data_IF_619053507298
#
_entry.id   IF_619053507298
#
_cell.length_a   1.000
_cell.length_b   1.000
_cell.length_c   1.000
_cell.angle_alpha   90.00
_cell.angle_beta   90.00
_cell.angle_gamma   90.00
#
_symmetry.space_group_name_H-M   'P 1'
#
loop_
_entity.id
_entity.type
_entity.pdbx_description
1 polymer ?
#
# COMPACT_ATOMS: atom_id res chain seq x y z
N UNK A 1 -25.81 18.35 -18.64
CA UNK A 1 -25.40 17.28 -17.43
C UNK A 1 -24.87 18.50 -16.30
N UNK A 2 -24.83 17.73 -15.20
CA UNK A 2 -24.43 18.36 -14.64
C UNK A 2 -23.36 18.05 -13.49
N UNK A 3 -22.38 19.06 -12.81
CA UNK A 3 -21.19 18.71 -12.35
C UNK A 3 -21.34 18.39 -11.28
N UNK A 4 -20.97 17.90 -10.10
CA UNK A 4 -20.71 18.05 -8.68
C UNK A 4 -19.55 18.49 -8.24
N UNK A 5 -19.42 19.68 -7.81
CA UNK A 5 -17.88 20.26 -7.31
C UNK A 5 -17.75 20.12 -5.73
N UNK A 6 -17.07 19.29 -5.02
CA UNK A 6 -16.69 19.33 -3.78
C UNK A 6 -15.18 20.41 -3.64
N UNK A 7 -15.96 21.55 -3.60
CA UNK A 7 -14.48 22.83 -3.25
C UNK A 7 -13.61 21.96 -2.19
N UNK A 8 -14.25 21.52 -0.49
CA UNK A 8 -13.21 21.47 0.61
C UNK A 8 -14.12 20.49 1.00
N UNK A 9 -13.55 19.61 1.79
CA UNK A 9 -13.94 18.33 2.29
C UNK A 9 -13.13 18.04 3.65
N UNK A 10 -13.03 18.88 4.91
CA UNK A 10 -11.89 18.66 6.07
C UNK A 10 -12.47 17.66 7.04
N UNK A 11 -11.62 16.51 7.69
CA UNK A 11 -12.02 15.48 8.44
C UNK A 11 -10.55 15.88 9.66
N UNK A 12 -11.22 15.53 10.51
CA UNK A 12 -9.60 15.59 12.17
C UNK A 12 -10.27 14.52 12.63
N UNK A 13 -9.06 13.48 12.68
CA UNK A 13 -9.50 12.11 13.69
C UNK A 13 -8.14 12.56 14.68
N UNK A 14 -8.03 12.30 15.52
CA UNK A 14 -6.88 12.44 16.52
C UNK A 14 -5.89 13.38 15.69
N UNK A 15 -4.68 12.84 16.13
CA UNK A 15 -3.40 13.80 15.48
C UNK A 15 -3.65 13.58 13.77
N UNK A 16 -4.74 13.22 13.44
CA UNK A 16 -4.74 12.70 11.78
C UNK A 16 -5.55 14.19 11.23
N UNK A 17 -5.36 14.78 10.20
CA UNK A 17 -5.80 15.34 9.31
C UNK A 17 -5.73 15.07 8.01
N UNK A 18 -6.94 15.34 7.14
CA UNK A 18 -7.29 15.09 5.60
C UNK A 18 -8.31 16.38 5.09
N UNK A 19 -7.47 16.86 4.06
CA UNK A 19 -9.00 17.93 3.36
C UNK A 19 -8.34 17.39 1.59
N UNK A 20 -10.05 17.60 1.50
CA UNK A 20 -10.28 16.81 0.05
C UNK A 20 -10.83 17.87 -0.74
N UNK A 21 -10.39 17.43 -1.62
CA UNK A 21 -11.37 18.85 -2.52
C UNK A 21 -11.58 17.98 -4.16
N UNK A 22 -12.67 18.03 -4.86
CA UNK A 22 -12.52 17.12 -5.87
C UNK A 22 -14.06 17.66 -6.86
N UNK A 23 -14.28 17.02 -7.93
CA UNK A 23 -15.39 17.06 -8.66
C UNK A 23 -15.30 16.11 -9.98
N UNK A 24 -16.98 16.13 -10.22
CA UNK A 24 -17.26 14.65 -10.59
C UNK A 24 -18.28 14.81 -11.94
N UNK A 25 -18.13 15.27 -13.11
CA UNK A 25 -18.69 15.31 -14.21
C UNK A 25 -19.36 14.17 -14.86
N UNK A 26 -20.79 13.96 -15.91
CA UNK A 26 -20.94 13.17 -16.29
C UNK A 26 -21.97 11.89 -15.34
N UNK A 27 -22.73 12.45 -14.80
CA UNK A 27 -23.63 11.30 -14.08
C UNK A 27 -24.09 9.80 -14.56
N UNK A 28 -23.84 9.87 -15.85
CA UNK A 28 -24.12 8.54 -15.99
C UNK A 28 -22.42 7.71 -16.47
N UNK A 29 -21.36 8.25 -16.39
CA UNK A 29 -20.56 7.68 -16.38
C UNK A 29 -19.53 8.80 -16.22
N UNK A 30 -19.32 8.19 -14.08
CA UNK A 30 -18.76 9.57 -13.59
C UNK A 30 -17.23 9.82 -13.95
N UNK A 31 -16.67 10.89 -14.42
CA UNK A 31 -15.30 11.08 -14.42
C UNK A 31 -15.24 12.05 -12.84
N UNK A 32 -14.33 11.53 -11.99
CA UNK A 32 -13.80 11.92 -10.94
C UNK A 32 -12.84 12.41 -11.11
N UNK A 33 -12.06 13.62 -10.70
CA UNK A 33 -10.99 14.16 -10.34
C UNK A 33 -11.11 14.64 -8.67
N UNK A 34 -9.85 13.73 -8.04
CA UNK A 34 -10.19 14.07 -6.81
C UNK A 34 -8.60 14.23 -6.24
N UNK A 35 -8.43 15.29 -5.72
CA UNK A 35 -6.83 15.93 -4.68
C UNK A 35 -7.39 15.16 -3.14
N UNK A 36 -6.50 14.98 -2.62
CA UNK A 36 -6.15 14.51 -0.62
C UNK A 36 -5.09 15.19 -0.10
N UNK A 37 -5.48 15.89 0.36
CA UNK A 37 -3.79 16.45 1.14
C UNK A 37 -3.87 16.29 2.96
N UNK A 38 -2.94 15.89 3.20
CA UNK A 38 -3.13 15.62 4.98
C UNK A 38 -1.38 16.39 5.38
N UNK A 39 -1.29 17.09 6.37
CA UNK A 39 -0.18 17.53 7.10
C UNK A 39 0.35 16.11 7.59
N UNK A 40 -0.88 15.36 8.29
CA UNK A 40 -0.40 14.32 8.90
C UNK A 40 -1.37 13.18 8.86
N UNK A 41 -1.27 11.70 8.68
CA UNK A 41 -2.12 10.98 8.88
C UNK A 41 -1.78 9.83 9.64
N UNK A 42 -2.20 9.51 10.76
CA UNK A 42 -1.92 8.55 11.55
C UNK A 42 -2.69 7.00 10.90
N UNK A 43 -2.19 5.69 10.60
CA UNK A 43 -2.71 4.93 9.72
C UNK A 43 -3.20 3.58 11.07
N UNK A 44 -2.43 3.92 12.44
CA UNK A 44 -2.13 2.86 13.70
C UNK A 44 -4.30 2.32 13.87
N UNK A 45 -5.02 3.32 14.03
CA UNK A 45 -6.46 3.16 14.36
C UNK A 45 -7.31 1.95 13.16
N UNK A 46 -6.44 2.22 12.34
CA UNK A 46 -7.19 1.73 10.81
C UNK A 46 -6.46 -0.15 11.23
N UNK A 47 -4.94 -0.06 11.54
CA UNK A 47 -4.78 -1.59 11.34
C UNK A 47 -5.43 -2.10 12.87
N UNK A 48 -5.61 -1.73 14.13
CA UNK A 48 -6.63 -1.90 15.35
C UNK A 48 -7.95 -2.24 14.85
N UNK A 49 -8.76 -1.55 14.13
CA UNK A 49 -10.00 -1.91 13.72
C UNK A 49 -9.73 -3.29 12.61
N UNK A 50 -8.80 -3.34 11.68
CA UNK A 50 -8.35 -4.82 10.97
C UNK A 50 -8.03 -5.74 11.70
N UNK A 51 -7.59 -5.98 12.66
CA UNK A 51 -7.00 -7.04 13.83
C UNK A 51 -8.39 -7.02 14.57
N UNK A 52 -9.01 -6.18 15.14
CA UNK A 52 -9.99 -6.69 15.89
C UNK A 52 -11.29 -7.19 14.78
N UNK A 53 -11.58 -7.18 13.48
CA UNK A 53 -12.38 -7.29 12.53
C UNK A 53 -11.97 -9.21 12.50
N UNK A 54 -10.70 -9.26 12.49
CA UNK A 54 -10.14 -10.81 12.82
C UNK A 54 -10.37 -11.37 13.57
N UNK A 55 -10.54 -11.14 14.59
CA UNK A 55 -10.43 -11.78 16.00
C UNK A 55 -12.08 -12.49 16.23
N UNK A 56 -13.05 -11.13 15.81
CA UNK A 56 -14.14 -11.15 15.70
C UNK A 56 -14.52 -11.70 14.52
N UNK A 57 -14.61 -12.44 13.35
CA UNK A 57 -15.12 -13.36 13.03
C UNK A 57 -14.60 -14.82 12.86
N UNK A 58 -13.40 -14.98 14.20
CA UNK A 58 -12.47 -15.85 14.84
C UNK A 58 -14.10 -16.41 15.59
N UNK A 59 -14.02 -15.51 16.82
CA UNK A 59 -15.30 -15.81 17.89
C UNK A 59 -16.54 -15.99 17.56
N UNK A 60 -16.83 -16.25 15.90
CA UNK A 60 -18.08 -16.17 15.66
C UNK A 60 -18.36 -17.70 15.15
N UNK A 61 -17.41 -18.33 15.17
CA UNK A 61 -17.73 -20.15 14.58
C UNK A 61 -17.65 -20.90 16.09
N UNK A 62 -19.18 -20.09 16.85
CA UNK A 62 -19.92 -21.50 17.89
C UNK A 62 -20.78 -22.38 16.73
N UNK A 63 -20.31 -22.88 16.01
CA UNK A 63 -20.90 -23.86 15.08
C UNK A 63 -19.90 -25.34 14.94
N UNK A 64 -20.75 -26.60 15.21
CA UNK A 64 -19.72 -27.94 15.32
C UNK A 64 -18.79 -27.70 13.81
N UNK A 65 -17.88 -28.68 14.65
CA UNK A 65 -16.27 -28.65 13.33
C UNK A 65 -16.82 -29.86 12.41
N UNK A 66 -17.43 -30.08 11.16
CA UNK A 66 -17.37 -30.69 10.18
C UNK A 66 -16.54 -30.33 8.93
N UNK A 67 -15.69 -29.60 9.07
CA UNK A 67 -15.13 -29.66 7.73
C UNK A 67 -13.29 -29.68 8.02
N UNK A 68 -12.38 -30.13 7.49
CA UNK A 68 -11.30 -30.23 7.59
C UNK A 68 -10.79 -28.80 7.67
N UNK A 69 -9.99 -28.14 8.83
CA UNK A 69 -9.50 -26.96 8.81
C UNK A 69 -8.54 -26.66 7.93
N UNK A 70 -9.03 -26.11 6.73
CA UNK A 70 -8.07 -25.35 5.85
C UNK A 70 -7.22 -25.18 6.55
N UNK A 71 -5.97 -24.91 6.33
CA UNK A 71 -4.62 -24.61 7.02
C UNK A 71 -4.72 -22.98 7.21
N UNK A 72 -4.26 -22.04 7.99
CA UNK A 72 -4.25 -20.78 7.98
C UNK A 72 -3.82 -19.92 6.83
N UNK A 73 -4.39 -19.62 6.00
CA UNK A 73 -3.78 -19.06 4.74
C UNK A 73 -3.21 -17.87 5.06
N UNK A 74 -2.14 -17.38 4.86
CA UNK A 74 -1.67 -16.74 4.75
C UNK A 74 -2.40 -15.52 3.89
N UNK A 75 -2.73 -15.95 2.32
CA UNK A 75 -3.19 -15.06 1.42
C UNK A 75 -4.66 -15.45 1.22
N UNK A 76 -5.77 -14.14 1.85
CA UNK A 76 -7.25 -14.53 1.61
C UNK A 76 -7.74 -14.67 0.16
N UNK A 77 -8.76 -15.43 -0.32
CA UNK A 77 -9.26 -15.38 -1.39
C UNK A 77 -10.25 -14.70 -1.75
N UNK A 78 -10.13 -13.07 -1.79
CA UNK A 78 -10.35 -12.06 -2.37
C UNK A 78 -10.72 -12.35 -4.08
N UNK A 79 -11.78 -11.98 -4.23
CA UNK A 79 -12.19 -11.73 -5.95
C UNK A 79 -11.50 -10.14 -6.38
N UNK A 80 -10.73 -10.35 -7.37
CA UNK A 80 -10.26 -8.86 -8.51
C UNK A 80 -11.45 -8.26 -9.15
N UNK A 81 -12.29 -8.41 -9.02
CA UNK A 81 -13.47 -7.71 -9.98
C UNK A 81 -13.06 -7.11 -9.97
N UNK A 82 -12.99 -6.32 -11.64
CA UNK A 82 -13.50 -4.83 -11.66
C UNK A 82 -14.93 -4.65 -12.38
N UNK A 83 -15.19 -5.32 -11.89
CA UNK A 83 -17.06 -4.43 -12.10
C UNK A 83 -17.37 -2.82 -11.71
N UNK A 84 -17.08 -3.10 -10.61
CA UNK A 84 -17.39 -1.12 -10.19
C UNK A 84 -16.47 -0.22 -10.81
N UNK A 85 -14.85 -0.98 -11.74
CA UNK A 85 -14.09 -0.11 -12.68
C UNK A 85 -14.58 0.43 -13.47
N UNK A 86 -15.84 -0.20 -14.42
CA UNK A 86 -16.28 0.29 -15.35
C UNK A 86 -17.52 1.27 -14.98
N UNK A 87 -17.85 1.47 -14.20
CA UNK A 87 -18.73 2.42 -13.51
C UNK A 87 -18.70 3.83 -13.65
N UNK A 88 -16.92 3.95 -13.38
CA UNK A 88 -16.71 5.49 -13.14
C UNK A 88 -15.18 5.40 -13.38
N UNK A 89 -14.88 6.33 -13.81
CA UNK A 89 -13.04 7.22 -13.61
C UNK A 89 -12.79 7.92 -12.77
N UNK A 90 -11.58 7.69 -12.41
CA UNK A 90 -11.09 8.54 -11.33
C UNK A 90 -9.65 9.05 -11.58
N UNK A 91 -9.01 10.11 -10.72
CA UNK A 91 -7.68 9.90 -11.05
C UNK A 91 -7.78 10.82 -10.06
N UNK A 92 -6.59 10.38 -9.29
CA UNK A 92 -6.59 11.01 -7.64
C UNK A 92 -5.28 11.19 -6.81
N UNK A 93 -4.82 12.08 -6.84
CA UNK A 93 -3.56 12.48 -6.52
C UNK A 93 -4.09 12.99 -4.67
N UNK A 94 -2.79 12.06 -4.01
CA UNK A 94 -2.78 12.24 -2.67
C UNK A 94 -1.39 12.14 -2.12
N UNK A 95 -1.34 13.50 -0.97
CA UNK A 95 -0.26 14.43 -0.56
C UNK A 95 -0.47 14.12 1.03
N UNK A 96 0.57 13.34 1.51
CA UNK A 96 0.87 13.50 2.71
C UNK A 96 2.27 13.60 3.20
N UNK A 97 2.46 15.15 4.06
CA UNK A 97 3.66 15.44 4.65
C UNK A 97 4.38 14.54 5.44
N UNK A 98 3.22 13.82 5.98
CA UNK A 98 3.95 12.81 7.52
C UNK A 98 2.84 11.31 7.67
N UNK A 99 3.45 10.77 7.42
CA UNK A 99 2.74 9.27 6.90
C UNK A 99 3.08 8.37 8.37
N UNK A 100 2.56 8.22 9.37
CA UNK A 100 2.29 7.07 10.78
C UNK A 100 1.32 5.91 10.81
N UNK A 101 1.77 5.13 11.54
CA UNK A 101 1.28 3.77 11.73
C UNK A 101 2.39 2.74 10.83
N UNK A 102 2.58 3.01 10.34
CA UNK A 102 3.60 1.96 10.01
C UNK A 102 4.82 1.63 11.01
N UNK A 103 5.94 0.72 10.64
CA UNK A 103 6.86 0.62 11.92
C UNK A 103 7.73 2.15 11.65
N UNK A 104 8.07 2.28 10.77
CA UNK A 104 8.89 4.31 10.92
C UNK A 104 7.44 4.98 10.02
N UNK A 105 7.58 6.04 10.26
CA UNK A 105 6.95 7.56 9.54
C UNK A 105 7.21 7.76 7.86
N UNK A 106 6.30 7.57 6.73
CA UNK A 106 6.97 7.95 5.92
C UNK A 106 6.54 9.42 5.57
N UNK A 107 7.38 10.09 5.20
CA UNK A 107 7.59 11.61 4.55
C UNK A 107 7.10 11.72 3.18
N UNK A 108 6.43 13.08 3.04
CA UNK A 108 6.35 13.68 1.72
C UNK A 108 5.93 12.48 0.72
N UNK A 109 5.29 12.21 1.16
CA UNK A 109 4.25 11.02 0.37
C UNK A 109 3.20 11.42 -0.21
N UNK A 110 3.55 11.09 -1.62
CA UNK A 110 2.66 11.78 -2.82
C UNK A 110 2.60 10.95 -4.05
N UNK A 111 1.28 10.22 -4.16
CA UNK A 111 0.55 9.55 -4.79
C UNK A 111 -0.37 9.74 -6.19
N UNK A 112 -0.01 9.34 -7.43
CA UNK A 112 -1.12 9.81 -8.05
C UNK A 112 -1.18 8.53 -8.48
N UNK A 113 -3.13 7.76 -9.06
CA UNK A 113 -3.94 6.76 -8.89
C UNK A 113 -4.94 7.06 -10.48
N UNK A 114 -4.62 6.59 -11.08
CA UNK A 114 -5.90 6.21 -12.33
C UNK A 114 -6.71 5.00 -12.17
N UNK A 115 -7.81 5.31 -12.10
CA UNK A 115 -9.23 4.17 -11.56
C UNK A 115 -10.13 4.25 -12.89
N UNK A 116 -10.08 3.00 -13.61
CA UNK A 116 -11.21 3.40 -14.68
C UNK A 116 -11.59 1.65 -15.34
N UNK A 117 -12.05 1.36 -16.56
CA UNK A 117 -12.49 0.45 -17.24
C UNK A 117 -11.35 -0.10 -17.51
N UNK A 118 -10.04 0.32 -18.23
CA UNK A 118 -8.90 -0.16 -18.02
C UNK A 118 -8.30 -0.76 -16.98
N UNK A 119 -9.03 -0.50 -15.64
CA UNK A 119 -8.03 -1.16 -14.56
C UNK A 119 -7.51 0.08 -13.66
N UNK A 120 -6.68 -0.70 -12.79
CA UNK A 120 -5.69 0.56 -11.97
C UNK A 120 -4.63 0.89 -12.27
N UNK A 121 -3.86 1.79 -12.21
CA UNK A 121 -2.92 2.45 -12.74
C UNK A 121 -2.54 3.64 -11.84
N UNK A 122 -1.07 2.78 -10.85
CA UNK A 122 -0.49 3.75 -10.38
C UNK A 122 0.71 4.29 -10.98
N UNK A 123 0.73 5.68 -11.21
CA UNK A 123 1.22 6.20 -12.66
C UNK A 123 2.55 7.05 -11.35
N UNK A 124 2.63 7.34 -10.43
CA UNK A 124 3.57 7.57 -9.60
C UNK A 124 2.89 7.31 -8.42
N UNK A 125 4.17 7.10 -6.77
CA UNK A 125 3.74 6.72 -5.71
C UNK A 125 5.05 7.45 -5.29
N UNK A 126 5.61 8.34 -4.66
CA UNK A 126 6.78 8.95 -4.18
C UNK A 126 6.75 8.48 -2.71
N UNK A 127 7.92 7.99 -1.73
CA UNK A 127 7.39 8.54 -0.55
C UNK A 127 8.65 8.72 0.24
N UNK A 128 9.43 9.62 1.05
CA UNK A 128 10.98 9.69 1.76
C UNK A 128 11.14 8.71 3.02
N UNK A 129 12.06 8.46 3.46
CA UNK A 129 12.26 8.41 4.68
C UNK A 129 12.94 9.39 5.32
N UNK A 130 12.63 9.27 6.92
CA UNK A 130 13.36 10.72 7.63
C UNK A 130 15.26 10.88 7.79
N UNK A 131 15.50 9.60 7.17
CA UNK A 131 17.06 9.96 6.77
C UNK A 131 17.29 10.20 4.79
N UNK A 132 15.96 11.27 4.19
CA UNK A 132 16.21 11.40 3.15
C UNK A 132 16.31 10.70 1.80
N UNK A 133 16.20 8.74 2.28
CA UNK A 133 15.97 8.05 1.46
C UNK A 133 15.00 8.17 0.98
N UNK A 134 14.84 7.81 -0.61
CA UNK A 134 13.74 8.36 -0.92
C UNK A 134 13.18 6.42 -2.22
N UNK A 135 11.67 6.08 -1.91
CA UNK A 135 11.07 4.47 -2.48
C UNK A 135 10.10 5.62 -3.39
N UNK A 136 10.24 5.06 -4.62
CA UNK A 136 9.29 5.56 -5.98
C UNK A 136 8.26 3.50 -6.28
N UNK A 137 6.92 3.76 -6.17
CA UNK A 137 6.32 2.58 -7.09
C UNK A 137 5.71 3.65 -8.19
N UNK A 138 5.73 2.42 -9.34
CA UNK A 138 4.45 2.63 -10.72
C UNK A 138 3.80 0.91 -10.47
N UNK A 139 3.03 1.29 -11.09
CA UNK A 139 2.21 -0.32 -11.10
C UNK A 139 0.63 -0.01 -11.80
N UNK A 140 0.43 -1.29 -12.25
CA UNK A 140 -1.03 -1.58 -12.87
C UNK A 140 -1.71 -2.93 -12.72
N UNK A 141 -2.64 -2.70 -12.41
CA UNK A 141 -3.66 -3.82 -12.89
C UNK A 141 -4.64 -3.77 -13.41
N UNK A 142 -4.65 -4.53 -14.49
CA UNK A 142 -4.86 -4.06 -16.15
C UNK A 142 -5.59 -5.41 -16.60
N UNK A 143 -6.50 -5.70 -17.07
CA UNK A 143 -7.47 -6.82 -17.30
C UNK A 143 -6.90 -7.21 -19.16
N UNK A 144 -6.64 -8.16 -18.92
CA UNK A 144 -5.90 -8.49 -20.45
C UNK A 144 -7.00 -9.12 -21.23
N UNK A 145 -7.03 -9.35 -22.49
CA UNK A 145 -7.83 -10.02 -23.63
C UNK A 145 -8.77 -10.50 -23.14
N UNK A 146 -8.53 -11.72 -22.28
CA UNK A 146 -9.39 -13.05 -21.65
C UNK A 146 -10.00 -12.03 -20.45
N UNK A 147 -9.49 -10.93 -19.46
CA UNK A 147 -10.69 -10.02 -18.70
C UNK A 147 -9.80 -10.79 -17.18
N UNK A 148 -8.49 -11.48 -17.36
CA UNK A 148 -8.34 -11.86 -16.20
C UNK A 148 -7.24 -10.47 -15.62
N UNK A 149 -7.08 -10.05 -14.48
CA UNK A 149 -5.94 -8.73 -13.82
C UNK A 149 -4.61 -9.76 -13.90
N UNK A 150 -4.28 -8.69 -14.69
CA UNK A 150 -2.91 -8.36 -14.55
C UNK A 150 -2.20 -7.47 -13.95
N UNK A 151 -1.15 -7.96 -12.73
CA UNK A 151 -0.24 -6.95 -12.22
C UNK A 151 1.04 -6.74 -12.78
N UNK A 152 1.25 -5.61 -13.05
CA UNK A 152 2.88 -5.38 -13.23
C UNK A 152 3.01 -4.28 -12.31
N UNK A 153 4.44 -4.28 -11.20
CA UNK A 153 4.38 -3.41 -10.29
C UNK A 153 6.28 -3.36 -10.51
N UNK A 154 6.74 -2.29 -10.37
CA UNK A 154 7.93 -1.64 -9.78
C UNK A 154 8.41 -0.82 -8.74
N UNK A 155 9.27 -1.59 -7.84
CA UNK A 155 9.32 -0.63 -6.60
C UNK A 155 10.86 -0.11 -6.88
N UNK A 156 11.50 1.00 -6.38
CA UNK A 156 13.02 1.24 -6.71
C UNK A 156 13.18 1.84 -5.47
N UNK A 157 14.23 2.07 -4.59
CA UNK A 157 14.09 3.27 -3.23
C UNK A 157 15.80 3.00 -3.43
N UNK A 158 16.20 4.04 -2.60
CA UNK A 158 17.52 4.55 -2.83
C UNK A 158 17.56 5.37 -1.57
N UNK A 159 18.97 4.85 -0.70
CA UNK A 159 19.25 5.46 0.43
C UNK A 159 18.19 4.69 1.56
N UNK A 160 17.68 3.94 1.69
CA UNK A 160 16.24 3.57 2.58
C UNK A 160 16.98 2.66 3.54
N UNK A 161 16.83 2.87 4.75
CA UNK A 161 17.28 2.55 6.16
C UNK A 161 15.85 1.26 6.42
N UNK A 162 16.63 -0.06 6.39
CA UNK A 162 16.04 -0.57 6.86
C UNK A 162 16.03 -1.33 8.06
N UNK A 163 15.11 -1.44 8.55
CA UNK A 163 15.88 -2.39 10.17
C UNK A 163 15.06 -1.39 11.21
N UNK A 164 14.95 -2.27 12.21
CA UNK A 164 14.00 -1.57 13.53
C UNK A 164 15.20 -1.62 14.43
N UNK A 165 15.74 -0.48 15.06
CA UNK A 165 16.53 -0.22 16.23
C UNK A 165 16.07 -1.09 17.22
N UNK A 166 16.89 -1.55 18.16
CA UNK A 166 16.81 -3.07 18.83
C UNK A 166 16.68 -2.63 19.65
N UNK A 167 16.65 -1.54 20.55
CA UNK A 167 16.52 -0.41 21.88
C UNK A 167 16.60 0.74 21.44
N UNK A 168 15.92 1.34 22.97
CA UNK A 168 15.79 2.67 22.77
C UNK A 168 17.29 3.28 22.99
N UNK A 169 17.18 4.80 22.17
CA UNK A 169 19.21 4.83 21.83
C UNK A 169 19.47 4.50 21.15
N UNK A 170 19.66 3.17 20.61
CA UNK A 170 20.38 2.97 19.18
C UNK A 170 20.34 4.07 18.31
N UNK A 171 21.62 4.38 18.24
CA UNK A 171 21.77 4.86 17.14
C UNK A 171 21.29 4.51 15.40
N UNK A 172 20.58 5.35 14.59
CA UNK A 172 19.80 4.74 13.75
C UNK A 172 21.15 5.14 12.75
N UNK A 173 22.15 6.24 12.59
CA UNK A 173 22.77 6.34 11.93
C UNK A 173 23.68 5.47 11.69
N UNK A 174 24.12 4.06 12.16
CA UNK A 174 25.05 3.03 12.04
C UNK A 174 24.18 2.16 11.21
N UNK A 175 22.96 2.32 11.14
CA UNK A 175 22.40 0.96 10.01
C UNK A 175 23.13 1.66 8.50
N UNK A 176 23.76 0.82 7.53
CA UNK A 176 23.54 0.90 6.42
C UNK A 176 22.89 1.11 5.42
N UNK A 177 22.28 2.29 4.55
CA UNK A 177 21.38 2.70 3.46
C UNK A 177 21.55 1.66 2.61
N UNK A 178 20.33 1.35 2.15
CA UNK A 178 20.08 -0.06 1.14
C UNK A 178 19.28 0.48 -0.28
N UNK A 179 19.73 0.64 -1.05
CA UNK A 179 18.59 0.41 -2.90
C UNK A 179 18.61 -0.78 -2.99
N UNK A 180 17.42 -0.68 -3.23
CA UNK A 180 16.26 -1.44 -3.75
C UNK A 180 15.27 -1.60 -5.15
N UNK A 181 15.55 -2.46 -5.43
CA UNK A 181 14.92 -2.63 -6.99
C UNK A 181 14.04 -3.94 -7.00
N UNK A 182 12.47 -4.23 -7.09
CA UNK A 182 11.65 -4.53 -6.78
C UNK A 182 11.17 -4.90 -7.64
N UNK A 183 10.47 -6.01 -8.95
CA UNK A 183 9.96 -5.92 -10.09
C UNK A 183 8.96 -7.01 -9.89
N UNK A 184 7.61 -7.00 -10.06
CA UNK A 184 6.86 -8.04 -9.86
C UNK A 184 5.99 -7.91 -10.80
N UNK A 185 5.05 -9.19 -11.48
CA UNK A 185 4.01 -9.27 -12.34
C UNK A 185 3.33 -10.21 -12.01
N UNK A 186 1.84 -10.61 -11.78
CA UNK A 186 1.34 -12.12 -11.87
C UNK A 186 0.32 -11.34 -12.25
N UNK A 187 -0.67 -12.80 -12.91
CA UNK A 187 -2.47 -12.72 -13.38
C UNK A 187 -2.69 -13.67 -12.38
N UNK A 188 -4.29 -13.42 -12.43
CA UNK A 188 -5.18 -14.11 -11.70
C UNK A 188 -6.84 -13.56 -11.29
N UNK A 189 -7.64 -14.09 -11.42
CA UNK A 189 -9.13 -13.65 -10.70
C UNK A 189 -9.32 -13.70 -9.32
N UNK A 190 -8.47 -14.26 -8.50
CA UNK A 190 -8.62 -13.67 -6.99
C UNK A 190 -7.12 -13.59 -6.82
N UNK A 191 -7.14 -12.84 -5.25
CA UNK A 191 -5.84 -12.41 -4.84
C UNK A 191 -4.80 -13.74 -4.21
N UNK A 192 -5.43 -14.46 -4.50
CA UNK A 192 -4.53 -15.74 -4.17
C UNK A 192 -4.30 -16.64 -5.64
N UNK A 193 -4.45 -16.33 -6.83
CA UNK A 193 -4.57 -16.79 -7.96
C UNK A 193 -3.42 -16.08 -8.07
N UNK A 194 -3.50 -14.71 -7.99
CA UNK A 194 -2.28 -13.48 -8.52
C UNK A 194 -0.82 -13.80 -7.71
N UNK A 195 -0.83 -14.22 -6.39
CA UNK A 195 -0.28 -14.93 -5.67
C UNK A 195 0.57 -15.76 -6.24
N UNK A 196 -0.52 -17.13 -6.58
CA UNK A 196 0.35 -18.24 -7.28
C UNK A 196 0.97 -18.12 -8.35
N UNK A 197 0.63 -17.06 -9.36
CA UNK A 197 1.24 -16.59 -10.60
C UNK A 197 2.21 -15.68 -10.39
N UNK A 198 2.87 -14.92 -9.14
CA UNK A 198 3.83 -14.14 -9.35
C UNK A 198 4.99 -14.35 -9.46
N UNK A 199 5.53 -13.57 -10.17
CA UNK A 199 6.76 -13.47 -10.27
C UNK A 199 7.78 -12.22 -10.64
N UNK A 200 8.78 -12.43 -10.29
CA UNK A 200 9.85 -11.40 -10.87
C UNK A 200 11.15 -11.02 -9.76
N UNK A 201 11.71 -10.36 -9.52
CA UNK A 201 13.20 -10.23 -8.93
C UNK A 201 13.68 -8.61 -8.15
N UNK A 202 13.93 -9.55 -7.18
CA UNK A 202 14.64 -8.45 -5.99
C UNK A 202 16.08 -8.00 -6.24
N UNK A 203 16.39 -6.98 -6.75
CA UNK A 203 17.87 -6.45 -6.44
C UNK A 203 18.06 -5.58 -5.36
N UNK A 204 18.73 -5.96 -4.41
CA UNK A 204 19.01 -4.78 -2.61
C UNK A 204 20.73 -5.14 -3.08
N UNK A 205 21.06 -3.45 -2.73
CA UNK A 205 22.37 -3.34 -2.82
C UNK A 205 22.88 -2.29 -1.40
N UNK A 206 23.42 -2.82 -0.64
CA UNK A 206 24.08 -2.19 0.70
C UNK A 206 25.43 -1.09 0.59
N UNK A 207 24.86 -0.24 0.83
CA UNK A 207 26.29 0.36 1.05
C UNK A 207 27.39 0.73 1.98
N UNK A 208 28.27 1.27 2.32
CA UNK A 208 28.92 0.67 2.79
C UNK A 208 28.86 1.39 4.80
N UNK A 209 28.56 0.45 5.26
CA UNK A 209 28.14 0.46 6.97
C UNK A 209 28.63 0.04 7.96
N UNK A 210 28.69 0.18 9.00
CA UNK A 210 28.83 -0.80 10.30
C UNK A 210 27.84 -1.98 10.57
N UNK A 211 27.86 -2.83 10.15
CA UNK A 211 26.90 -4.79 10.61
C UNK A 211 27.50 -4.80 12.22
N UNK A 212 26.30 -4.20 12.72
CA UNK A 212 27.15 -4.73 14.76
C UNK A 212 26.36 -6.21 14.53
N UNK A 213 27.27 -7.15 14.49
CA UNK A 213 27.06 -8.46 14.53
C UNK A 213 26.58 -9.01 16.18
N UNK A 214 25.29 -8.52 16.03
CA UNK A 214 24.81 -8.80 17.74
C UNK A 214 24.42 -10.28 17.93
N UNK A 215 23.82 -10.78 16.65
CA UNK A 215 23.20 -11.82 16.64
C UNK A 215 23.95 -13.40 16.61
N UNK A 216 25.33 -13.62 15.91
CA UNK A 216 25.74 -14.18 15.55
C UNK A 216 26.55 -15.13 16.95
N UNK A 217 27.24 -14.25 18.04
CA UNK A 217 27.43 -14.35 19.32
C UNK A 217 26.69 -15.38 20.66
N UNK A 218 25.23 -15.89 19.87
CA UNK A 218 24.54 -16.54 20.59
C UNK A 218 24.19 -18.02 20.35
N UNK A 219 25.09 -17.90 19.13
CA UNK A 219 25.22 -19.44 18.44
C UNK A 219 26.37 -20.45 18.75
N UNK A 220 27.55 -20.30 19.64
CA UNK A 220 28.27 -20.90 20.07
C UNK A 220 28.47 -21.75 21.20
#
# INVERSE_FOLDING_TARGET
>A
GGALVVEQFDLRSGDSDLTAAGQANNPSAPQIVLNVDSDRLDLSPWFALLETAEQSASDSEGAEPDAESAPDRLIPDYPLTHRLLNTFQADTTVSIRELRGLQRPLLNVLTRIDVGKEGIRVTSARAENQRGGVAQLTGTLIPDAEGIPELSMLLEGKGLTLGIPKAPGEDITALPPYDIRLKLAGKGQTTRDLAATLDGYLNMTMSKGIVLNTGLDRMT
#
